data_IF_206117092728
#
_entry.id   IF_206117092728
#
_cell.length_a   1.000
_cell.length_b   1.000
_cell.length_c   1.000
_cell.angle_alpha   90.00
_cell.angle_beta   90.00
_cell.angle_gamma   90.00
#
_symmetry.space_group_name_H-M   'P 1'
#
loop_
_entity.id
_entity.type
_entity.pdbx_description
1 polymer ?
#
# COMPACT_ATOMS: atom_id res chain seq x y z
N UNK A 1 -16.41 0.36 -29.63
CA UNK A 1 -16.11 0.86 -28.50
C UNK A 1 -14.88 0.15 -28.86
N UNK A 2 -13.46 1.30 -29.10
CA UNK A 2 -12.73 0.45 -27.97
C UNK A 2 -12.87 0.64 -26.75
N UNK A 3 -12.43 -0.64 -25.94
CA UNK A 3 -12.14 -0.53 -24.52
C UNK A 3 -11.24 0.31 -23.88
N UNK A 4 -10.82 0.34 -22.74
CA UNK A 4 -10.13 1.23 -21.83
C UNK A 4 -8.26 0.92 -22.20
N UNK A 5 -8.28 0.03 -23.26
CA UNK A 5 -6.78 -0.02 -23.50
C UNK A 5 -6.27 -1.42 -21.73
N UNK A 6 -7.48 -1.71 -20.44
CA UNK A 6 -6.81 -2.53 -20.12
C UNK A 6 -6.48 -3.48 -20.00
N UNK A 7 -6.14 -4.87 -19.77
CA UNK A 7 -6.57 -6.01 -19.36
C UNK A 7 -8.16 -6.63 -18.78
N UNK A 8 -8.49 -5.63 -17.49
CA UNK A 8 -9.33 -5.93 -17.25
C UNK A 8 -10.66 -5.69 -17.79
N UNK A 9 -10.35 -4.43 -18.61
CA UNK A 9 -11.28 -3.96 -19.14
C UNK A 9 -12.22 -2.77 -17.91
N UNK A 10 -13.75 -2.02 -18.31
CA UNK A 10 -14.40 -1.14 -18.23
C UNK A 10 -14.75 -1.20 -16.88
N UNK A 11 -15.05 -1.74 -16.12
CA UNK A 11 -16.14 -1.74 -14.95
C UNK A 11 -15.06 -2.69 -13.78
N UNK A 12 -14.12 -3.17 -13.75
CA UNK A 12 -13.86 -3.66 -12.68
C UNK A 12 -12.63 -3.09 -11.38
N UNK A 13 -12.66 -3.36 -10.79
CA UNK A 13 -11.94 -2.73 -9.43
C UNK A 13 -10.71 -2.69 -9.78
N UNK A 14 -10.57 -1.41 -10.01
CA UNK A 14 -8.86 -0.91 -9.96
C UNK A 14 -7.90 -0.55 -8.59
N UNK A 15 -7.14 -1.33 -8.89
CA UNK A 15 -6.28 -0.37 -7.20
C UNK A 15 -4.95 0.62 -7.91
N UNK A 16 -4.82 2.08 -7.55
CA UNK A 16 -3.98 2.78 -7.83
C UNK A 16 -3.09 3.03 -6.51
N UNK A 17 -1.97 2.35 -6.86
CA UNK A 17 -0.39 3.25 -5.56
C UNK A 17 0.48 4.29 -5.95
N UNK A 18 0.23 4.90 -4.50
CA UNK A 18 0.59 6.20 -4.61
C UNK A 18 2.35 6.23 -3.89
N UNK A 19 3.29 6.33 -4.59
CA UNK A 19 4.65 6.71 -3.70
C UNK A 19 4.96 7.81 -3.67
N UNK A 20 5.58 8.93 -2.71
CA UNK A 20 6.38 10.13 -2.51
C UNK A 20 7.64 9.84 -2.26
N UNK A 21 8.35 10.50 -2.71
CA UNK A 21 9.79 11.06 -2.63
C UNK A 21 10.27 12.23 -2.14
N UNK A 22 10.27 12.46 -0.86
CA UNK A 22 9.89 13.80 -0.65
C UNK A 22 11.67 13.98 -0.44
N UNK A 23 12.58 13.76 -0.78
CA UNK A 23 14.14 14.15 -0.85
C UNK A 23 13.79 15.03 -2.42
N UNK A 24 13.67 14.04 -3.15
CA UNK A 24 13.26 14.38 -4.75
C UNK A 24 12.26 14.99 -4.89
N UNK A 25 10.99 15.71 -4.06
CA UNK A 25 9.87 15.99 -4.59
C UNK A 25 9.43 15.34 -5.87
N UNK A 26 9.26 13.92 -5.78
CA UNK A 26 9.01 13.00 -6.69
C UNK A 26 7.54 12.49 -5.75
N UNK A 27 6.31 12.29 -6.79
CA UNK A 27 5.34 11.80 -6.89
C UNK A 27 5.05 10.88 -7.81
N UNK A 28 5.04 9.51 -7.57
CA UNK A 28 4.60 8.34 -8.81
C UNK A 28 3.01 7.88 -8.60
N UNK A 29 2.47 7.58 -9.33
CA UNK A 29 1.26 7.09 -9.50
C UNK A 29 1.28 5.74 -10.07
N UNK A 30 1.23 4.25 -9.76
CA UNK A 30 1.01 3.36 -10.55
C UNK A 30 0.03 2.76 -10.51
N UNK A 31 -0.58 2.15 -11.56
CA UNK A 31 -1.84 1.38 -11.55
C UNK A 31 -1.33 -0.05 -12.36
N UNK A 32 -1.63 -1.14 -11.31
CA UNK A 32 -1.32 -2.26 -11.66
C UNK A 32 -2.69 -2.50 -13.39
N UNK A 33 -1.95 -2.56 -14.10
CA UNK A 33 -3.02 -2.95 -15.30
C UNK A 33 -2.94 -4.88 -15.76
N UNK A 34 -2.63 -5.14 -14.86
CA UNK A 34 -2.58 -6.63 -15.70
C UNK A 34 -4.04 -7.39 -15.04
N UNK A 35 -4.69 -8.37 -16.06
CA UNK A 35 -5.33 -9.79 -15.31
C UNK A 35 -5.70 -9.94 -13.96
N UNK A 36 -4.46 -9.54 -13.29
CA UNK A 36 -4.68 -9.77 -11.96
C UNK A 36 -4.67 -8.64 -11.02
N UNK A 37 -4.97 -7.41 -11.72
CA UNK A 37 -4.99 -5.83 -10.46
C UNK A 37 -5.69 -6.14 -9.18
N UNK A 38 -4.54 -5.77 -8.05
CA UNK A 38 -3.99 -6.56 -7.17
C UNK A 38 -3.99 -5.69 -5.83
N UNK A 39 -3.96 -6.10 -4.87
CA UNK A 39 -3.30 -5.02 -3.31
C UNK A 39 -2.36 -5.49 -3.43
N UNK A 40 -1.90 -6.85 -4.37
CA UNK A 40 -0.63 -7.62 -4.02
C UNK A 40 0.47 -7.26 -4.29
N UNK A 41 1.44 -8.04 -3.71
CA UNK A 41 2.93 -7.44 -3.49
C UNK A 41 3.70 -6.98 -4.78
N UNK A 42 3.46 -7.91 -6.03
CA UNK A 42 3.88 -7.55 -7.60
C UNK A 42 3.91 -6.23 -7.77
N UNK A 43 3.20 -5.43 -7.61
CA UNK A 43 3.21 -4.02 -8.38
C UNK A 43 4.19 -3.13 -7.62
N UNK A 44 4.22 -3.34 -6.57
CA UNK A 44 5.37 -2.54 -5.26
C UNK A 44 6.86 -3.11 -5.49
N UNK A 45 6.64 -4.43 -5.24
CA UNK A 45 8.01 -5.27 -5.77
C UNK A 45 8.63 -4.77 -7.06
N UNK A 46 7.74 -4.56 -8.51
CA UNK A 46 8.34 -4.72 -9.66
C UNK A 46 8.80 -3.23 -9.69
N UNK A 47 8.09 -2.16 -9.14
CA UNK A 47 8.50 -0.55 -9.19
C UNK A 47 9.87 -0.83 -7.75
N UNK A 48 9.22 -0.89 -7.30
CA UNK A 48 10.76 -0.40 -6.13
C UNK A 48 12.12 -1.23 -6.35
N UNK A 49 12.14 -3.09 -7.21
CA UNK A 49 13.56 -3.58 -7.73
C UNK A 49 14.69 -3.45 -6.88
N UNK A 50 15.78 -3.00 -6.90
CA UNK A 50 16.46 -3.14 -6.41
C UNK A 50 16.82 -2.15 -5.14
N UNK A 51 15.70 -1.32 -4.92
CA UNK A 51 15.95 -0.03 -3.92
C UNK A 51 16.17 -0.62 -3.14
N UNK A 52 17.07 0.21 -2.33
CA UNK A 52 17.44 -0.17 -0.62
C UNK A 52 16.79 1.51 -0.03
N UNK A 53 16.76 1.01 0.91
CA UNK A 53 16.26 2.53 1.96
C UNK A 53 14.77 2.65 3.09
N UNK A 54 14.70 3.84 3.35
CA UNK A 54 13.34 3.59 4.08
C UNK A 54 12.25 3.38 3.26
N UNK A 55 11.17 2.83 3.60
CA UNK A 55 9.94 2.79 3.15
C UNK A 55 8.80 3.07 4.09
N UNK A 56 8.44 4.33 4.33
CA UNK A 56 7.30 4.41 5.25
C UNK A 56 5.89 4.51 4.77
N UNK A 57 5.10 3.58 5.59
CA UNK A 57 3.32 3.22 4.80
C UNK A 57 3.06 2.73 5.92
N UNK A 58 1.74 2.26 5.53
CA UNK A 58 0.88 1.94 7.02
C UNK A 58 1.27 0.25 7.40
N UNK A 59 0.34 -0.67 8.29
CA UNK A 59 0.84 -1.84 8.78
C UNK A 59 0.35 -3.05 7.73
N UNK A 60 0.28 -2.48 6.49
CA UNK A 60 -0.52 -3.72 5.08
C UNK A 60 0.91 -4.72 5.18
N UNK A 61 0.57 -5.79 5.09
CA UNK A 61 1.52 -7.06 4.76
C UNK A 61 2.06 -7.27 4.10
N UNK A 62 1.86 -6.70 2.95
CA UNK A 62 2.94 -6.40 1.88
C UNK A 62 4.24 -5.90 2.16
N UNK A 63 3.94 -4.95 2.94
CA UNK A 63 5.24 -3.63 3.46
C UNK A 63 6.11 -4.22 4.03
N UNK A 64 5.58 -5.14 5.13
CA UNK A 64 6.19 -6.29 5.99
C UNK A 64 6.64 -7.51 5.42
N UNK A 65 6.04 -7.81 4.46
CA UNK A 65 6.85 -9.19 3.24
C UNK A 65 7.90 -8.34 2.67
N UNK A 66 8.09 -7.25 2.00
CA UNK A 66 9.12 -6.59 1.23
C UNK A 66 9.99 -6.52 1.89
N UNK A 67 9.85 -5.77 3.22
CA UNK A 67 11.25 -5.92 4.21
C UNK A 67 11.96 -7.24 4.81
N UNK A 68 10.83 -7.94 4.90
CA UNK A 68 11.47 -9.72 5.05
C UNK A 68 12.42 -10.15 4.11
N UNK A 69 11.90 -10.22 2.80
CA UNK A 69 12.62 -10.21 1.18
C UNK A 69 13.43 -9.62 1.02
N UNK A 70 13.54 -8.52 1.24
CA UNK A 70 14.91 -7.82 1.09
C UNK A 70 15.54 -6.89 2.16
N UNK A 71 16.08 -7.13 3.03
CA UNK A 71 16.49 -6.79 4.20
C UNK A 71 17.50 -5.25 4.49
N UNK A 72 17.90 -4.98 3.59
CA UNK A 72 18.17 -3.63 3.13
C UNK A 72 17.22 -2.52 3.61
N UNK A 73 15.95 -3.12 3.01
CA UNK A 73 15.17 -2.20 3.24
C UNK A 73 14.42 -1.83 4.49
N UNK A 74 14.09 -1.12 5.20
CA UNK A 74 13.67 -0.57 6.85
C UNK A 74 12.50 -0.36 6.37
N UNK A 75 11.65 -0.93 7.37
CA UNK A 75 10.03 -0.33 6.71
C UNK A 75 9.57 0.57 8.38
N UNK A 76 9.14 1.36 7.97
CA UNK A 76 8.94 2.62 8.76
C UNK A 76 7.57 2.68 8.82
N UNK A 77 6.96 1.91 10.28
CA UNK A 77 5.15 2.44 10.68
C UNK A 77 4.58 3.74 10.51
N UNK A 78 3.69 4.00 9.83
CA UNK A 78 3.06 5.02 10.21
C UNK A 78 2.23 5.50 11.38
N UNK A 79 2.61 5.87 12.18
CA UNK A 79 1.78 6.32 13.41
C UNK A 79 0.72 7.00 13.40
N UNK A 80 0.46 7.75 12.60
CA UNK A 80 -0.91 8.22 12.09
C UNK A 80 -2.00 7.13 11.99
N UNK A 81 -1.67 5.70 11.76
CA UNK A 81 -2.29 4.99 12.24
C UNK A 81 -2.52 4.05 12.95
N UNK A 82 -1.25 4.29 13.77
CA UNK A 82 -1.54 3.69 14.83
C UNK A 82 -2.61 3.89 15.68
N UNK A 83 -2.00 5.55 15.93
CA UNK A 83 -3.05 6.32 16.86
C UNK A 83 -4.32 6.01 16.54
N UNK A 84 -5.23 6.10 15.38
CA UNK A 84 -5.95 5.88 14.50
C UNK A 84 -6.79 4.34 15.28
N UNK A 85 -5.65 3.27 15.14
CA UNK A 85 -6.52 2.00 16.02
C UNK A 85 -6.44 2.41 17.15
N UNK A 86 -5.67 3.11 18.10
CA UNK A 86 -5.83 3.57 19.64
C UNK A 86 -7.79 4.13 19.49
N UNK A 87 -7.30 4.94 19.19
CA UNK A 87 -9.02 5.92 18.91
C UNK A 87 -9.92 5.16 18.59
N UNK A 88 -9.85 4.37 17.32
CA UNK A 88 -10.98 3.25 17.68
C UNK A 88 -11.49 1.86 18.50
N UNK A 89 -10.41 1.46 19.31
CA UNK A 89 -10.40 0.77 20.38
C UNK A 89 -10.98 1.39 21.30
N UNK A 90 -10.58 3.01 21.58
CA UNK A 90 -11.44 3.59 22.33
C UNK A 90 -12.40 3.76 22.37
N UNK A 91 -13.28 4.07 21.24
CA UNK A 91 -14.52 4.19 20.90
C UNK A 91 -15.36 3.28 21.33
N UNK A 92 -14.54 1.82 20.52
CA UNK A 92 -15.47 1.12 20.81
C UNK A 92 -15.85 0.01 22.19
N UNK A 93 -14.42 0.52 23.06
CA UNK A 93 -14.50 0.14 24.32
C UNK A 93 -16.06 1.08 24.93
N UNK A 94 -16.53 2.06 24.31
CA UNK A 94 -17.40 2.50 25.13
C UNK A 94 -18.88 1.98 24.90
N UNK A 95 -18.78 1.03 23.83
CA UNK A 95 -20.19 0.54 23.22
C UNK A 95 -20.26 -0.76 24.36
N UNK A 96 -21.80 -0.99 24.80
CA UNK A 96 -21.96 -1.72 25.86
C UNK A 96 -22.14 -2.76 25.34
N UNK A 97 -22.75 -3.10 23.97
CA UNK A 97 -22.79 -4.53 23.57
C UNK A 97 -21.07 -5.08 22.91
N UNK A 98 -20.48 -4.46 22.96
CA UNK A 98 -19.33 -4.88 22.58
C UNK A 98 -18.36 -5.72 23.67
N UNK A 99 -19.05 -6.63 24.31
CA UNK A 99 -18.87 -7.09 25.56
C UNK A 99 -18.58 -8.68 24.60
#
# INVERSE_FOLDING_TARGET
MRGDGTKLGRYFKKYVWVLVNKLDGLVCFLYDNDENDSRGCRPIEDFLGDFTGSIHSDGYVVYKHLARTNPENVHLLCWTHVRAKFKYAEEISKNSDAA
#
